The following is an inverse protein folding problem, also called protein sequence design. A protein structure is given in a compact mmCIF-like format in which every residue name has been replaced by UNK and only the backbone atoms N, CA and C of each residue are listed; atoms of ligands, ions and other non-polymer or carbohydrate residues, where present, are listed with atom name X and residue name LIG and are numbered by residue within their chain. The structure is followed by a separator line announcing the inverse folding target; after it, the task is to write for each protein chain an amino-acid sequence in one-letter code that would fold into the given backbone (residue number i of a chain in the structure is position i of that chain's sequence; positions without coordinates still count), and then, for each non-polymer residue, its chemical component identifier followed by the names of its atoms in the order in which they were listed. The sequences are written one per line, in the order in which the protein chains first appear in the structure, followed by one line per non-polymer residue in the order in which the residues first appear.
data_IF_361250291607
#
_entry.id   IF_361250291607
#
_cell.length_a   1.000
_cell.length_b   1.000
_cell.length_c   1.000
_cell.angle_alpha   90.00
_cell.angle_beta   90.00
_cell.angle_gamma   90.00
#
_symmetry.space_group_name_H-M   'P 1'
#
loop_
_entity.id
_entity.type
_entity.pdbx_description
1 polymer ?
#
# COMPACT_ATOMS: atom_id res chain seq x y z
N UNK A 1 -8.49 30.13 14.03
CA UNK A 1 -8.86 30.00 12.94
C UNK A 1 -8.24 28.68 12.31
N UNK A 2 -8.64 27.32 12.49
CA UNK A 2 -7.56 26.14 11.71
C UNK A 2 -8.23 26.78 10.28
N UNK A 3 -6.81 26.43 9.58
CA UNK A 3 -7.03 26.09 7.77
C UNK A 3 -7.58 24.37 7.57
N UNK A 4 -9.05 24.25 7.67
CA UNK A 4 -9.83 23.41 6.86
C UNK A 4 -9.34 23.19 5.26
N UNK A 5 -7.89 22.83 5.00
CA UNK A 5 -8.13 22.17 3.19
C UNK A 5 -8.82 21.59 3.11
N UNK A 6 -9.98 21.62 2.09
CA UNK A 6 -11.25 20.32 1.46
C UNK A 6 -10.41 19.58 0.65
N UNK A 7 -9.47 19.87 0.32
CA UNK A 7 -8.53 18.45 -0.38
C UNK A 7 -8.04 17.32 0.01
N UNK A 8 -8.68 17.11 1.49
CA UNK A 8 -8.35 15.79 1.55
C UNK A 8 -9.84 14.71 1.89
N UNK A 9 -10.69 15.25 1.39
CA UNK A 9 -12.09 14.47 1.24
C UNK A 9 -12.90 14.13 0.51
N UNK A 10 -12.08 14.06 -0.74
CA UNK A 10 -12.92 13.74 -2.38
C UNK A 10 -13.18 12.19 -2.54
N UNK A 11 -12.41 11.62 -1.81
CA UNK A 11 -12.35 10.52 -2.16
C UNK A 11 -13.10 9.27 -1.16
N UNK A 12 -13.29 9.55 0.01
CA UNK A 12 -14.07 8.71 1.41
C UNK A 12 -13.34 8.20 2.36
N UNK A 13 -11.87 8.63 2.36
CA UNK A 13 -10.91 8.20 3.49
C UNK A 13 -11.68 8.16 4.55
N UNK A 14 -12.45 8.37 5.43
CA UNK A 14 -12.39 8.63 6.78
C UNK A 14 -13.62 7.25 6.93
N UNK A 15 -14.12 6.17 6.48
CA UNK A 15 -14.81 4.85 6.81
C UNK A 15 -15.41 4.13 5.67
N UNK A 16 -14.25 4.15 4.90
CA UNK A 16 -14.81 3.32 4.00
C UNK A 16 -13.49 1.98 3.32
N UNK A 17 -13.28 1.21 2.55
CA UNK A 17 -12.19 0.43 1.77
C UNK A 17 -11.62 1.38 1.21
N UNK A 18 -10.19 0.99 1.29
CA UNK A 18 -8.90 1.49 1.09
C UNK A 18 -9.48 2.09 -1.15
N UNK A 19 -10.36 1.38 -1.34
CA UNK A 19 -10.86 1.16 -2.93
C UNK A 19 -12.15 0.61 -3.04
N UNK A 20 -12.94 1.60 -3.86
CA UNK A 20 -14.74 1.07 -3.62
C UNK A 20 -14.79 0.45 -5.18
N UNK A 21 -14.03 0.75 -6.34
CA UNK A 21 -14.03 0.02 -7.30
C UNK A 21 -14.43 -1.82 -7.46
N UNK A 22 -13.85 -2.67 -6.72
CA UNK A 22 -14.51 -3.87 -6.92
C UNK A 22 -16.04 -4.47 -6.46
N UNK A 23 -16.43 -3.53 -6.06
CA UNK A 23 -17.71 -3.38 -5.22
C UNK A 23 -18.80 -2.68 -6.35
N UNK A 24 -18.19 -1.68 -6.98
CA UNK A 24 -19.33 -0.56 -7.72
C UNK A 24 -19.05 -1.24 -9.37
N UNK A 25 -18.19 -2.09 -9.16
CA UNK A 25 -17.73 -2.16 -11.04
C UNK A 25 -16.41 -3.00 -11.27
N UNK A 26 -16.95 -3.88 -12.54
CA UNK A 26 -15.73 -4.75 -12.67
C UNK A 26 -15.39 -4.37 -14.91
N UNK A 27 -14.65 -4.63 -14.97
CA UNK A 27 -14.49 -4.24 -16.36
C UNK A 27 -14.60 -5.62 -17.42
N UNK A 28 -15.60 -5.55 -18.11
CA UNK A 28 -15.35 -6.93 -19.28
C UNK A 28 -15.00 -6.61 -20.25
N UNK A 29 -13.63 -6.97 -20.86
CA UNK A 29 -13.03 -6.98 -22.10
C UNK A 29 -12.72 -8.06 -22.71
N UNK A 30 -12.52 -8.52 -24.18
CA UNK A 30 -12.11 -9.03 -25.26
C UNK A 30 -11.09 -10.17 -24.21
N UNK A 31 -10.35 -9.52 -23.58
CA UNK A 31 -9.01 -10.27 -22.87
C UNK A 31 -9.67 -10.97 -21.83
N UNK A 32 -10.83 -10.90 -21.44
CA UNK A 32 -11.11 -11.20 -20.36
C UNK A 32 -11.15 -10.09 -19.03
N UNK A 33 -11.75 -10.89 -17.66
CA UNK A 33 -12.51 -10.01 -16.63
C UNK A 33 -11.71 -9.07 -15.63
N UNK A 34 -11.34 -7.87 -15.44
CA UNK A 34 -10.48 -7.64 -14.56
C UNK A 34 -11.36 -6.83 -13.09
N UNK A 35 -11.26 -6.55 -12.17
CA UNK A 35 -11.61 -6.08 -10.83
C UNK A 35 -12.03 -4.49 -11.02
N UNK A 36 -10.80 -3.69 -11.63
CA UNK A 36 -11.02 -1.98 -11.97
C UNK A 36 -10.45 -2.29 -13.23
N UNK A 37 -9.91 -0.89 -13.29
CA UNK A 37 -9.22 0.22 -14.77
C UNK A 37 -8.16 -0.39 -14.30
N UNK A 38 -7.84 -0.48 -13.54
CA UNK A 38 -5.98 -0.71 -13.35
C UNK A 38 -5.77 -2.47 -13.50
N UNK A 39 -6.48 -2.98 -12.99
CA UNK A 39 -6.12 -4.31 -13.16
C UNK A 39 -5.42 -5.25 -13.50
N UNK A 40 -4.77 -5.82 -13.17
CA UNK A 40 -3.67 -6.98 -13.92
C UNK A 40 -3.04 -7.91 -13.01
N UNK A 41 -3.64 -9.30 -13.14
CA UNK A 41 -3.66 -9.66 -14.24
C UNK A 41 -5.27 -10.13 -14.43
N UNK A 42 -5.85 -10.98 -15.81
CA UNK A 42 -7.20 -11.27 -15.93
C UNK A 42 -7.80 -12.21 -14.79
N UNK A 43 -8.82 -11.84 -14.31
CA UNK A 43 -9.47 -12.78 -13.12
C UNK A 43 -10.29 -14.37 -13.64
N UNK A 44 -10.86 -13.61 -14.81
CA UNK A 44 -11.90 -14.41 -15.54
C UNK A 44 -12.08 -14.53 -16.91
N UNK A 45 -12.09 -15.45 -17.64
CA UNK A 45 -12.88 -15.12 -19.09
C UNK A 45 -13.81 -14.40 -19.10
N UNK A 46 -14.18 -13.36 -20.53
CA UNK A 46 -15.22 -12.26 -21.10
C UNK A 46 -16.66 -13.38 -19.91
N UNK A 47 -16.80 -14.86 -20.39
CA UNK A 47 -18.22 -15.62 -20.51
C UNK A 47 -18.67 -15.62 -19.07
N UNK A 48 -17.51 -15.67 -18.16
CA UNK A 48 -18.04 -16.21 -16.63
C UNK A 48 -18.59 -15.20 -16.29
N UNK A 49 -18.96 -13.85 -16.14
CA UNK A 49 -19.14 -12.59 -15.34
C UNK A 49 -19.97 -12.96 -14.70
N UNK A 50 -20.98 -13.34 -14.71
CA UNK A 50 -21.97 -13.26 -13.65
C UNK A 50 -21.27 -14.26 -12.34
N UNK A 51 -20.60 -15.32 -12.63
CA UNK A 51 -19.83 -16.19 -11.92
C UNK A 51 -19.04 -15.28 -11.10
N UNK A 52 -18.20 -14.72 -11.71
CA UNK A 52 -16.59 -13.95 -11.35
C UNK A 52 -17.51 -12.80 -10.24
N UNK A 53 -18.46 -12.05 -10.26
CA UNK A 53 -19.08 -11.05 -9.76
C UNK A 53 -18.52 -11.54 -8.18
N UNK A 54 -19.12 -12.71 -7.81
CA UNK A 54 -19.03 -12.85 -6.22
C UNK A 54 -18.10 -14.34 -6.12
N UNK A 55 -17.00 -14.28 -7.44
CA UNK A 55 -15.52 -15.55 -6.63
C UNK A 55 -14.99 -15.15 -5.62
N UNK A 56 -14.02 -16.08 -5.13
CA UNK A 56 -13.46 -16.05 -4.16
C UNK A 56 -12.32 -15.30 -4.36
N UNK A 57 -12.08 -15.16 -5.82
CA UNK A 57 -10.72 -14.24 -6.02
C UNK A 57 -11.10 -12.55 -5.94
N UNK A 58 -12.22 -12.15 -6.16
CA UNK A 58 -12.79 -10.84 -6.07
C UNK A 58 -13.25 -10.46 -4.52
N UNK A 59 -13.85 -11.39 -3.84
CA UNK A 59 -13.96 -11.67 -2.58
C UNK A 59 -12.62 -11.52 -1.52
N UNK A 60 -11.59 -11.88 -1.95
CA UNK A 60 -10.37 -12.06 -1.39
C UNK A 60 -9.69 -10.64 -1.59
N UNK A 61 -10.23 -10.00 -3.08
CA UNK A 61 -9.35 -8.41 -3.08
C UNK A 61 -10.27 -7.72 -2.03
N UNK A 62 -11.66 -7.93 -2.36
CA UNK A 62 -12.60 -7.01 -1.37
C UNK A 62 -12.13 -7.21 0.24
N UNK A 63 -12.14 -8.02 0.45
CA UNK A 63 -11.13 -8.45 2.15
C UNK A 63 -10.06 -7.60 2.70
N UNK A 64 -9.13 -7.47 1.48
CA UNK A 64 -7.60 -6.80 1.82
C UNK A 64 -8.37 -5.18 1.94
N UNK A 65 -9.27 -4.69 0.85
CA UNK A 65 -9.15 -3.65 0.98
C UNK A 65 -10.07 -2.36 2.31
N UNK A 66 -11.25 -3.57 2.47
CA UNK A 66 -12.20 -3.53 3.66
C UNK A 66 -11.10 -3.25 4.93
N UNK A 67 -10.37 -3.96 4.86
CA UNK A 67 -8.84 -3.52 6.21
C UNK A 67 -7.95 -2.72 6.24
N UNK A 68 -8.32 -2.01 4.56
CA UNK A 68 -6.72 -0.52 4.58
C UNK A 68 -5.82 -1.26 3.67
N UNK A 69 -5.72 -2.44 3.42
CA UNK A 69 -4.43 -3.20 2.85
C UNK A 69 -4.83 -3.00 1.48
N UNK A 70 -3.28 -3.29 0.71
CA UNK A 70 -3.35 -3.71 -0.41
C UNK A 70 -3.34 -4.96 -0.56
N UNK A 71 -4.31 -5.73 -1.39
CA UNK A 71 -4.27 -7.25 -2.07
C UNK A 71 -3.10 -7.31 -2.95
N UNK A 72 -2.37 -8.33 -2.87
CA UNK A 72 -1.55 -8.88 -4.01
C UNK A 72 -1.68 -8.74 -5.22
N UNK A 73 -2.99 -8.67 -5.86
CA UNK A 73 -3.76 -8.20 -7.13
C UNK A 73 -2.97 -6.86 -7.71
N UNK A 74 -3.57 -5.92 -6.41
CA UNK A 74 -3.63 -4.27 -6.71
C UNK A 74 -1.44 -3.58 -6.64
N UNK A 75 -1.24 -5.05 -5.70
CA UNK A 75 0.56 -4.03 -5.90
C UNK A 75 1.31 -4.02 -7.30
N UNK A 76 0.38 -5.73 -8.15
CA UNK A 76 1.32 -5.72 -9.51
C UNK A 76 0.76 -4.29 -10.11
N UNK A 77 -0.46 -3.76 -10.07
CA UNK A 77 -1.33 -2.71 -11.04
C UNK A 77 -0.67 -1.59 -10.53
N UNK A 78 1.02 -0.95 -10.47
CA UNK A 78 1.61 0.09 -10.59
C UNK A 78 1.04 1.64 -11.43
N UNK A 79 0.10 1.61 -12.06
CA UNK A 79 -0.86 2.39 -13.13
C UNK A 79 -1.81 2.94 -11.96
N UNK A 80 -1.83 2.44 -11.03
CA UNK A 80 -3.04 2.84 -9.94
C UNK A 80 -2.61 3.74 -9.40
N UNK A 81 -4.05 4.90 -9.20
CA UNK A 81 -3.47 6.26 -8.28
C UNK A 81 -3.42 5.99 -6.68
N UNK A 82 -4.35 5.19 -6.29
CA UNK A 82 -4.33 4.50 -5.01
C UNK A 82 -2.89 4.11 -4.61
N UNK A 83 -2.67 3.00 -5.41
CA UNK A 83 -1.60 2.25 -4.93
C UNK A 83 -0.24 2.91 -5.09
N UNK A 84 -0.40 4.17 -5.88
CA UNK A 84 1.20 5.04 -5.89
C UNK A 84 0.96 5.85 -4.92
N UNK A 85 -0.49 5.89 -4.11
CA UNK A 85 -0.27 6.82 -2.73
C UNK A 85 0.23 6.17 -1.29
N UNK A 86 -0.58 5.23 -1.93
CA UNK A 86 -0.31 3.86 -0.52
C UNK A 86 0.89 3.56 -0.54
N UNK A 87 2.04 3.68 -1.81
CA UNK A 87 3.38 3.07 -1.79
C UNK A 87 4.15 4.18 -1.32
N UNK A 88 3.94 5.75 -1.49
CA UNK A 88 4.41 6.63 -1.24
C UNK A 88 4.45 7.10 0.54
N UNK A 89 3.29 6.72 0.86
CA UNK A 89 3.20 6.68 2.57
C UNK A 89 4.00 5.48 3.35
N UNK A 90 4.26 4.55 2.42
CA UNK A 90 4.65 3.34 3.23
C UNK A 90 6.45 3.82 3.02
N UNK A 91 7.27 4.05 1.69
CA UNK A 91 8.07 4.86 1.74
C UNK A 91 8.79 6.28 2.54
N UNK A 92 7.64 7.34 3.37
CA UNK A 92 7.77 8.04 4.31
C UNK A 92 8.44 7.44 5.38
N UNK A 93 6.70 6.69 5.82
CA UNK A 93 6.93 5.57 7.45
C UNK A 93 8.38 5.27 6.87
N UNK A 94 8.61 4.68 6.34
CA UNK A 94 10.01 3.58 6.68
C UNK A 94 11.44 4.71 6.44
N UNK A 95 11.52 5.70 5.71
CA UNK A 95 12.54 7.03 5.48
C UNK A 95 12.08 7.60 7.80
N UNK A 96 11.07 7.87 8.18
CA UNK A 96 11.01 8.33 9.20
C UNK A 96 11.67 7.53 10.54
N UNK A 97 11.29 6.14 10.30
CA UNK A 97 11.98 5.10 11.31
C UNK A 97 13.43 5.09 11.15
N UNK A 98 14.23 5.16 10.08
CA UNK A 98 15.65 5.25 9.97
C UNK A 98 16.21 6.56 10.53
N UNK A 99 15.09 7.91 10.43
CA UNK A 99 15.91 8.89 10.93
C UNK A 99 15.55 8.91 12.45
N UNK A 100 15.30 8.45 13.61
CA UNK A 100 14.94 7.92 15.21
C UNK A 100 16.48 7.05 15.48
N UNK A 101 17.63 7.22 14.40
CA UNK A 101 18.56 6.93 15.33
C UNK A 101 19.14 7.76 16.29
N UNK A 102 19.33 7.84 17.70
CA UNK A 102 19.87 8.22 18.72
C UNK A 102 20.67 9.70 18.60
N UNK A 103 20.50 10.40 19.17
CA UNK A 103 21.49 12.05 18.33
C UNK A 103 23.07 10.88 18.93
N UNK A 104 23.13 10.64 20.33
CA UNK A 104 24.00 9.99 20.89
C UNK A 104 24.75 8.86 20.03
N UNK A 105 23.87 8.30 19.39
CA UNK A 105 24.88 7.20 18.57
C UNK A 105 26.12 7.89 17.31
N UNK A 106 25.29 9.11 17.04
CA UNK A 106 26.41 10.18 15.84
C UNK A 106 27.16 10.38 16.88
N UNK A 107 27.49 10.53 18.00
CA UNK A 107 28.67 11.15 18.96
C UNK A 107 29.65 10.24 19.51
N UNK A 108 28.62 9.28 19.84
CA UNK A 108 29.68 7.43 20.24
C UNK A 108 30.57 7.50 18.68
N UNK A 109 29.74 7.55 18.03
CA UNK A 109 31.13 7.19 16.34
C UNK A 109 31.97 8.02 16.18
N UNK A 110 31.61 9.26 16.44
CA UNK A 110 32.68 10.31 16.18
C UNK A 110 33.32 10.78 17.35
N UNK A 111 33.20 9.47 19.00
CA UNK A 111 34.47 9.53 19.45
C UNK A 111 35.31 8.32 19.33
N UNK A 112 34.58 7.06 19.05
CA UNK A 112 35.34 6.07 18.69
C UNK A 112 36.00 6.32 17.22
N UNK A 113 36.36 7.14 16.94
CA UNK A 113 37.00 7.43 15.49
C UNK A 113 36.41 6.62 14.10
N UNK A 114 35.30 6.40 13.83
CA UNK A 114 34.32 6.09 12.94
C UNK A 114 34.45 4.60 13.16
N UNK A 115 34.66 4.02 14.40
CA UNK A 115 34.67 2.72 14.35
C UNK A 115 33.18 1.98 14.48
N UNK A 116 33.14 1.31 13.24
CA UNK A 116 31.55 0.48 12.84
C UNK A 116 31.08 -0.24 14.32
N UNK A 117 29.79 0.32 14.85
CA UNK A 117 28.76 0.09 16.13
C UNK A 117 28.82 -1.32 15.98
N UNK A 118 29.13 -2.36 15.10
CA UNK A 118 29.31 -3.91 15.28
C UNK A 118 30.17 -4.60 16.14
N UNK A 119 31.32 -3.21 16.68
CA UNK A 119 32.72 -3.83 17.00
C UNK A 119 32.33 -3.37 18.63
N UNK A 120 31.79 -2.49 19.21
CA UNK A 120 31.44 -2.26 20.82
C UNK A 120 30.75 -3.42 21.34
N UNK A 121 29.77 -3.30 20.19
CA UNK A 121 28.32 -4.45 20.79
C UNK A 121 28.99 -6.09 21.06
N UNK A 122 30.29 -6.19 20.46
CA UNK A 122 30.83 -7.61 20.83
C UNK A 122 31.73 -7.62 22.01
N UNK A 123 31.97 -6.22 22.69
CA UNK A 123 32.81 -6.10 23.54
C UNK A 123 31.80 -6.21 25.09
N UNK A 124 30.53 -5.54 24.76
CA UNK A 124 30.03 -5.29 25.94
C UNK A 124 28.53 -6.59 26.31
N UNK A 125 28.47 -7.85 25.51
CA UNK A 125 27.82 -8.71 26.36
C UNK A 125 28.26 -9.57 27.08
#
# INVERSE_FOLDING_TARGET
MTDNHPEQDELGLRSGPLCREPWESYYILRRGILPCCYGNPIVAPMDKWEDTWNSPELQEIRSYLTRGELSPYCRESLGCPIVQRVLAKEREMRSSEFRLRPPWQRVLNRLLFGLPAKIYRFFFD
#
